data_IF_054107794690
#
_entry.id   IF_054107794690
#
_cell.length_a   1.000
_cell.length_b   1.000
_cell.length_c   1.000
_cell.angle_alpha   90.00
_cell.angle_beta   90.00
_cell.angle_gamma   90.00
#
_symmetry.space_group_name_H-M   'P 1'
#
loop_
_entity.id
_entity.type
_entity.pdbx_description
1 polymer ?
#
# COMPACT_ATOMS: atom_id res chain seq x y z
N UNK A 1 -1.24 -48.72 -28.76
CA UNK A 1 -2.67 -48.39 -29.65
C UNK A 1 -2.60 -48.70 -31.37
N UNK A 2 -2.41 -47.24 -31.71
CA UNK A 2 -2.13 -46.80 -33.15
C UNK A 2 -1.07 -48.00 -33.43
N UNK A 3 -0.50 -48.54 -32.73
CA UNK A 3 1.21 -49.54 -32.83
C UNK A 3 0.51 -50.61 -33.13
N UNK A 4 -0.69 -51.13 -32.07
CA UNK A 4 -1.18 -52.76 -32.26
C UNK A 4 -1.91 -52.84 -33.67
N UNK A 5 -3.15 -51.81 -33.88
CA UNK A 5 -3.72 -51.91 -35.17
C UNK A 5 -3.46 -51.82 -36.05
N UNK A 6 -2.20 -50.85 -36.30
CA UNK A 6 -1.23 -51.33 -37.35
C UNK A 6 -0.14 -52.35 -37.10
N UNK A 7 0.46 -52.78 -35.81
CA UNK A 7 0.82 -54.59 -36.25
C UNK A 7 0.41 -55.37 -36.79
N UNK A 8 -1.22 -55.61 -36.24
CA UNK A 8 -2.47 -56.19 -36.97
C UNK A 8 -2.88 -55.87 -38.66
N UNK A 9 -2.31 -54.94 -38.78
CA UNK A 9 -3.15 -54.82 -39.84
C UNK A 9 -1.66 -54.81 -41.10
N UNK A 10 -0.29 -53.88 -40.13
CA UNK A 10 0.81 -54.80 -41.37
C UNK A 10 0.81 -56.47 -40.96
N UNK A 11 0.30 -57.16 -40.34
CA UNK A 11 0.06 -58.74 -40.54
C UNK A 11 -0.67 -58.72 -41.73
N UNK A 12 -1.83 -58.30 -41.49
CA UNK A 12 -2.50 -58.45 -42.17
C UNK A 12 -2.12 -58.04 -44.01
N UNK A 13 -1.26 -57.32 -44.07
CA UNK A 13 -0.45 -57.21 -45.22
C UNK A 13 0.44 -58.07 -45.54
N UNK A 14 1.15 -58.33 -44.81
CA UNK A 14 2.06 -59.66 -44.80
C UNK A 14 1.00 -60.86 -45.28
N UNK A 15 0.38 -61.34 -44.56
CA UNK A 15 -0.03 -62.87 -45.03
C UNK A 15 -0.89 -62.53 -46.04
N UNK A 16 -1.53 -61.35 -46.82
CA UNK A 16 -1.90 -61.20 -47.67
C UNK A 16 -1.07 -61.63 -48.78
N UNK A 17 -0.11 -60.87 -49.03
CA UNK A 17 0.97 -60.96 -50.13
C UNK A 17 1.77 -62.31 -49.93
N UNK A 18 1.66 -62.86 -48.84
CA UNK A 18 2.46 -64.06 -49.16
C UNK A 18 0.99 -65.58 -49.69
N UNK A 19 -0.12 -65.60 -48.89
CA UNK A 19 -0.87 -66.52 -48.73
C UNK A 19 -2.10 -66.21 -49.55
N UNK A 20 -1.90 -64.96 -50.37
CA UNK A 20 -3.57 -64.69 -50.49
C UNK A 20 -4.97 -63.87 -49.55
N UNK A 21 -5.48 -63.44 -50.02
CA UNK A 21 -6.49 -62.59 -49.40
C UNK A 21 -7.23 -63.83 -48.26
N UNK A 22 -7.55 -64.47 -48.66
CA UNK A 22 -8.93 -65.52 -48.67
C UNK A 22 -8.24 -66.34 -47.19
N UNK A 23 -7.00 -66.46 -47.24
CA UNK A 23 -5.91 -67.32 -46.44
C UNK A 23 -5.51 -66.59 -45.15
N UNK A 24 -5.58 -65.02 -45.36
CA UNK A 24 -5.09 -64.12 -44.61
C UNK A 24 -6.37 -63.66 -43.51
N UNK A 25 -7.67 -63.80 -43.86
CA UNK A 25 -8.65 -63.66 -43.68
C UNK A 25 -8.97 -64.55 -42.43
N UNK A 26 -8.83 -65.54 -43.20
CA UNK A 26 -8.72 -66.97 -42.23
C UNK A 26 -8.00 -67.03 -40.80
N UNK A 27 -6.81 -66.46 -41.13
CA UNK A 27 -5.64 -66.57 -40.05
C UNK A 27 -5.85 -65.14 -39.43
N UNK A 28 -6.46 -64.19 -39.69
CA UNK A 28 -6.69 -63.14 -38.69
C UNK A 28 -8.12 -63.96 -37.83
N UNK A 29 -8.88 -64.55 -38.20
CA UNK A 29 -10.24 -64.29 -37.55
C UNK A 29 -9.66 -65.30 -36.34
N UNK A 30 -8.56 -66.14 -36.22
CA UNK A 30 -8.29 -66.78 -35.30
C UNK A 30 -7.49 -66.21 -34.20
N UNK A 31 -6.55 -64.55 -34.54
CA UNK A 31 -6.10 -63.99 -33.50
C UNK A 31 -6.94 -63.47 -32.54
N UNK A 32 -6.93 -63.72 -30.96
CA UNK A 32 -7.75 -63.17 -29.97
C UNK A 32 -7.85 -62.23 -30.11
N UNK A 33 -9.05 -61.41 -29.96
CA UNK A 33 -9.47 -60.26 -29.68
C UNK A 33 -8.66 -59.15 -28.75
N UNK A 34 -7.80 -57.90 -29.36
CA UNK A 34 -6.72 -57.08 -28.83
C UNK A 34 -7.18 -56.63 -27.48
N UNK A 35 -8.36 -56.54 -27.08
CA UNK A 35 -9.02 -56.10 -25.58
C UNK A 35 -8.03 -56.68 -24.81
N UNK A 36 -6.86 -57.02 -24.17
CA UNK A 36 -6.41 -57.60 -22.76
C UNK A 36 -7.06 -56.11 -21.66
N UNK A 37 -7.40 -57.56 -20.47
CA UNK A 37 -8.18 -56.66 -19.33
C UNK A 37 -7.65 -55.30 -18.71
N UNK A 38 -6.90 -54.98 -19.11
CA UNK A 38 -5.84 -53.30 -18.48
C UNK A 38 -5.89 -52.50 -19.84
N UNK A 39 -6.56 -52.47 -21.16
CA UNK A 39 -6.22 -51.73 -22.03
C UNK A 39 -7.18 -50.75 -22.46
N UNK A 40 -6.86 -49.35 -22.11
CA UNK A 40 -7.95 -48.44 -22.26
C UNK A 40 -8.31 -47.98 -23.38
N UNK A 41 -9.52 -48.12 -23.52
CA UNK A 41 -10.04 -48.31 -25.24
C UNK A 41 -9.92 -46.98 -25.99
N UNK A 42 -10.14 -46.89 -26.77
CA UNK A 42 -10.33 -45.48 -27.76
C UNK A 42 -11.28 -44.51 -26.90
N UNK A 43 -12.01 -45.01 -26.60
CA UNK A 43 -13.38 -44.07 -26.12
C UNK A 43 -13.21 -43.65 -24.59
N UNK A 44 -12.33 -44.50 -23.94
CA UNK A 44 -11.14 -43.85 -23.01
C UNK A 44 -10.65 -42.86 -23.02
N UNK A 45 -9.90 -42.92 -23.65
CA UNK A 45 -8.79 -41.72 -24.35
C UNK A 45 -9.79 -40.52 -24.37
N UNK A 46 -10.64 -40.88 -25.53
CA UNK A 46 -11.94 -39.65 -26.12
C UNK A 46 -12.50 -38.98 -24.88
N UNK A 47 -12.72 -39.55 -23.72
CA UNK A 47 -13.61 -39.33 -22.63
C UNK A 47 -12.21 -38.15 -22.20
N UNK A 48 -11.21 -38.90 -21.78
CA UNK A 48 -10.08 -37.89 -21.19
C UNK A 48 -9.56 -36.78 -21.53
N UNK A 49 -9.63 -36.90 -22.79
CA UNK A 49 -9.22 -35.96 -23.98
C UNK A 49 -10.25 -35.12 -23.38
N UNK A 50 -11.26 -35.04 -23.41
CA UNK A 50 -12.83 -34.36 -23.10
C UNK A 50 -12.69 -33.51 -21.65
N UNK A 51 -12.53 -34.42 -21.18
CA UNK A 51 -12.32 -34.15 -19.53
C UNK A 51 -11.19 -33.16 -19.47
N UNK A 52 -10.15 -33.33 -20.10
CA UNK A 52 -8.69 -31.90 -20.07
C UNK A 52 -9.15 -31.16 -20.71
N UNK A 53 -10.14 -31.01 -21.84
CA UNK A 53 -10.37 -29.99 -22.72
C UNK A 53 -11.78 -28.82 -21.82
N UNK A 54 -12.50 -30.02 -21.04
CA UNK A 54 -13.60 -29.15 -20.05
C UNK A 54 -12.73 -28.51 -18.81
N UNK A 55 -12.17 -28.63 -18.03
CA UNK A 55 -10.72 -28.89 -17.02
C UNK A 55 -10.09 -27.32 -17.54
N UNK A 56 -9.15 -27.46 -18.57
CA UNK A 56 -8.74 -26.24 -19.22
C UNK A 56 -9.71 -25.13 -19.31
N UNK A 57 -10.84 -25.31 -20.12
CA UNK A 57 -11.40 -24.35 -20.02
C UNK A 57 -12.05 -23.61 -18.93
N UNK A 58 -12.65 -24.79 -17.64
CA UNK A 58 -12.83 -24.20 -16.02
C UNK A 58 -11.76 -23.23 -15.63
N UNK A 59 -10.00 -24.17 -16.02
CA UNK A 59 -9.16 -23.15 -15.20
C UNK A 59 -8.64 -21.78 -16.04
N UNK A 60 -8.94 -21.32 -17.48
CA UNK A 60 -9.12 -20.25 -17.91
C UNK A 60 -10.30 -19.52 -17.32
N UNK A 61 -11.69 -19.58 -16.83
CA UNK A 61 -12.29 -19.37 -16.68
C UNK A 61 -11.94 -18.67 -14.76
N UNK A 62 -11.37 -19.54 -14.46
CA UNK A 62 -10.98 -19.04 -12.83
C UNK A 62 -9.90 -17.96 -12.71
N UNK A 63 -8.81 -18.28 -14.11
CA UNK A 63 -7.84 -17.47 -13.90
C UNK A 63 -8.51 -16.28 -14.47
N UNK A 64 -9.27 -15.90 -15.22
CA UNK A 64 -9.69 -14.61 -16.01
C UNK A 64 -10.01 -13.82 -14.59
N UNK A 65 -10.94 -14.74 -13.55
CA UNK A 65 -11.96 -14.41 -12.60
C UNK A 65 -10.90 -13.50 -11.35
N UNK A 66 -9.58 -14.63 -11.36
CA UNK A 66 -8.57 -13.80 -10.42
C UNK A 66 -7.76 -12.95 -10.90
N UNK A 67 -7.59 -12.82 -12.49
CA UNK A 67 -7.09 -11.60 -12.53
C UNK A 67 -8.43 -10.10 -12.72
N UNK A 68 -9.16 -9.96 -12.82
CA UNK A 68 -10.23 -9.00 -12.56
C UNK A 68 -10.11 -8.84 -11.38
N UNK A 69 -10.50 -9.59 -10.14
CA UNK A 69 -10.00 -9.49 -8.21
C UNK A 69 -8.74 -8.72 -8.30
N UNK A 70 -7.87 -9.23 -8.74
CA UNK A 70 -6.07 -7.88 -8.84
C UNK A 70 -6.46 -6.94 -9.20
N UNK A 71 -6.95 -6.58 -10.11
CA UNK A 71 -7.19 -5.52 -10.73
C UNK A 71 -7.86 -4.28 -9.91
N UNK A 72 -9.47 -5.01 -9.26
CA UNK A 72 -9.78 -4.36 -8.50
C UNK A 72 -9.10 -4.26 -6.98
N UNK A 73 -8.23 -5.06 -6.23
CA UNK A 73 -7.42 -5.10 -5.64
C UNK A 73 -6.46 -3.53 -5.49
N UNK A 74 -5.72 -3.75 -7.17
CA UNK A 74 -5.26 -2.99 -7.34
C UNK A 74 -6.31 -1.17 -7.48
N UNK A 75 -6.82 -1.46 -7.75
CA UNK A 75 -7.31 0.05 -7.98
C UNK A 75 -7.76 0.70 -6.22
N UNK A 76 -8.24 -0.37 -5.47
CA UNK A 76 -8.22 0.02 -4.06
C UNK A 76 -7.13 0.28 -3.55
N UNK A 77 -5.56 -0.14 -3.89
CA UNK A 77 -5.01 0.43 -3.89
C UNK A 77 -4.42 1.65 -3.53
N UNK A 78 -4.48 2.12 -5.27
CA UNK A 78 -4.52 3.20 -5.50
C UNK A 78 -5.37 4.23 -4.88
N UNK A 79 -6.35 4.14 -4.32
CA UNK A 79 -7.44 4.67 -3.34
C UNK A 79 -7.22 5.11 -2.09
N UNK A 80 -5.89 3.90 -2.05
CA UNK A 80 -5.56 4.38 -0.52
C UNK A 80 -4.29 4.85 -0.26
N UNK A 81 -3.44 4.79 -1.37
CA UNK A 81 -2.36 6.20 -2.02
C UNK A 81 -2.67 7.25 -1.53
N UNK A 82 -3.65 7.46 -2.45
CA UNK A 82 -4.48 8.70 -2.34
C UNK A 82 -4.83 9.47 -1.24
N UNK A 83 -5.52 8.81 -0.19
CA UNK A 83 -6.02 9.25 0.84
C UNK A 83 -5.18 9.53 1.94
N UNK A 84 -3.84 8.53 1.97
CA UNK A 84 -2.58 8.95 2.50
C UNK A 84 -1.90 10.53 2.08
N UNK A 85 -1.91 10.44 0.86
CA UNK A 85 -1.33 11.46 0.37
C UNK A 85 -2.26 13.48 0.94
N UNK A 86 -3.47 12.88 0.84
CA UNK A 86 -4.48 13.90 1.92
C UNK A 86 -3.97 14.24 3.00
N UNK A 87 -3.90 12.84 3.56
CA UNK A 87 -3.43 13.03 4.79
C UNK A 87 -2.36 13.36 5.20
N UNK A 88 -0.86 13.48 4.74
CA UNK A 88 0.17 13.84 4.51
C UNK A 88 -0.10 15.84 4.47
N UNK A 89 -0.65 15.76 3.69
CA UNK A 89 -1.24 17.51 3.07
C UNK A 89 -1.62 18.20 4.75
N UNK A 90 -2.56 17.28 5.17
CA UNK A 90 -3.17 18.12 6.24
C UNK A 90 -2.31 18.17 7.24
N UNK A 91 -1.16 17.20 7.85
CA UNK A 91 -0.61 17.22 8.72
C UNK A 91 0.82 18.13 8.48
N UNK A 92 0.73 18.12 7.26
CA UNK A 92 1.92 19.31 7.20
C UNK A 92 0.98 21.14 7.14
N UNK A 93 -0.16 20.96 6.94
CA UNK A 93 -1.00 22.06 7.11
C UNK A 93 -0.78 22.25 8.35
N UNK A 94 -1.28 21.60 9.75
CA UNK A 94 -1.37 21.29 10.65
C UNK A 94 -0.22 21.62 11.63
N UNK A 95 1.08 20.76 10.92
CA UNK A 95 2.20 21.62 11.74
C UNK A 95 2.90 23.00 11.22
N UNK A 96 2.70 23.53 9.77
CA UNK A 96 2.73 25.05 9.59
C UNK A 96 1.75 26.08 10.21
N UNK A 97 0.43 25.55 11.11
CA UNK A 97 -0.65 26.29 11.63
C UNK A 97 0.11 26.59 13.15
N UNK A 98 0.43 25.14 13.56
CA UNK A 98 1.37 25.38 14.79
C UNK A 98 2.39 25.97 14.97
N UNK A 99 3.25 25.75 14.04
CA UNK A 99 5.01 26.92 14.10
C UNK A 99 3.86 28.48 13.75
N UNK A 100 3.36 28.75 13.28
CA UNK A 100 2.82 30.20 13.20
C UNK A 100 2.11 30.66 14.26
N UNK A 101 1.53 29.83 14.80
CA UNK A 101 0.57 30.30 16.61
C UNK A 101 1.76 30.34 17.30
N UNK A 102 3.08 28.99 17.40
CA UNK A 102 3.69 29.09 18.46
C UNK A 102 4.91 30.52 18.67
N UNK A 103 4.85 31.06 17.16
CA UNK A 103 5.73 32.10 16.77
C UNK A 103 4.93 33.39 17.58
N UNK A 104 3.69 33.45 16.99
CA UNK A 104 2.93 34.63 17.51
C UNK A 104 2.44 34.18 19.34
N UNK A 105 2.50 33.06 19.41
CA UNK A 105 2.73 33.44 21.43
C UNK A 105 3.74 33.49 21.81
N UNK A 106 5.09 33.63 20.87
CA UNK A 106 6.09 33.90 21.70
C UNK A 106 6.65 35.67 21.38
N UNK A 107 6.21 36.24 19.93
CA UNK A 107 6.04 37.71 20.38
C UNK A 107 5.31 37.94 21.38
N UNK A 108 4.01 37.53 21.64
CA UNK A 108 3.11 38.37 22.77
C UNK A 108 3.37 38.18 24.09
N UNK A 109 4.12 36.91 24.15
CA UNK A 109 4.92 37.08 25.76
C UNK A 109 6.17 37.96 25.93
N UNK A 110 6.50 37.82 24.36
CA UNK A 110 8.20 38.97 24.39
C UNK A 110 7.33 40.57 24.64
N UNK A 111 6.24 40.88 23.98
CA UNK A 111 5.92 42.05 24.00
C UNK A 111 5.22 42.14 25.64
N UNK A 112 4.65 41.53 26.12
CA UNK A 112 3.79 41.95 27.43
C UNK A 112 5.25 42.09 28.32
N UNK A 113 5.94 41.00 28.39
CA UNK A 113 7.02 41.00 29.71
C UNK A 113 7.66 42.35 29.60
N UNK A 114 8.50 42.68 28.08
CA UNK A 114 8.70 44.49 27.54
C UNK A 114 7.70 45.25 28.00
N UNK A 115 6.66 45.58 27.85
CA UNK A 115 5.57 46.49 28.56
C UNK A 115 6.04 46.68 29.77
N UNK A 116 5.71 45.70 30.98
CA UNK A 116 5.57 45.48 32.15
C UNK A 116 6.81 45.74 32.42
N UNK A 117 7.61 45.58 32.25
CA UNK A 117 9.22 45.80 32.69
C UNK A 117 9.54 47.25 32.28
N UNK A 118 9.03 47.85 30.76
CA UNK A 118 9.12 48.99 30.57
C UNK A 118 8.44 50.25 31.77
N UNK A 119 7.11 49.85 32.05
CA UNK A 119 5.93 51.05 32.93
C UNK A 119 6.89 50.06 34.81
N UNK A 120 7.53 49.08 34.69
CA UNK A 120 7.85 49.13 36.34
C UNK A 120 8.64 50.09 36.12
N UNK A 121 10.19 49.90 35.57
CA UNK A 121 11.62 50.69 35.36
C UNK A 121 11.09 52.14 35.46
N UNK A 122 10.38 53.19 34.56
CA UNK A 122 9.63 54.44 34.70
C UNK A 122 9.29 54.78 35.49
N UNK A 123 8.14 54.11 36.04
CA UNK A 123 7.28 54.49 37.30
C UNK A 123 8.52 54.58 38.08
N UNK A 124 9.64 53.80 38.89
CA UNK A 124 10.21 53.56 39.77
C UNK A 124 11.30 54.37 39.77
N UNK A 125 11.85 54.66 38.28
CA UNK A 125 12.58 56.10 38.34
C UNK A 125 11.89 57.35 38.73
N UNK A 126 10.52 57.51 38.41
CA UNK A 126 10.09 58.48 38.56
C UNK A 126 10.17 58.80 39.66
N UNK A 127 9.61 57.65 40.29
CA UNK A 127 9.55 57.83 42.81
C UNK A 127 10.92 58.19 43.09
N UNK A 128 11.87 57.26 42.60
CA UNK A 128 13.47 57.82 43.05
C UNK A 128 13.85 59.07 42.86
N UNK A 129 13.23 59.48 41.58
CA UNK A 129 13.81 61.38 41.27
C UNK A 129 13.10 62.01 41.74
N UNK A 130 11.80 61.86 42.26
CA UNK A 130 10.87 62.91 43.31
C UNK A 130 11.60 62.45 44.66
N UNK A 131 11.72 61.58 45.37
CA UNK A 131 12.15 61.61 46.34
C UNK A 131 13.78 61.94 46.73
N UNK A 132 14.32 62.09 45.99
CA UNK A 132 15.92 62.95 45.66
C UNK A 132 15.22 64.07 45.66
N UNK A 133 14.87 64.56 44.80
CA UNK A 133 14.37 66.44 45.05
C UNK A 133 14.17 66.57 46.02
N UNK A 134 12.86 66.17 46.46
CA UNK A 134 12.18 66.22 47.87
C UNK A 134 13.27 66.36 49.21
N UNK A 135 13.92 65.28 48.98
CA UNK A 135 15.10 65.16 50.07
C UNK A 135 16.05 66.55 49.87
N UNK A 136 16.61 67.18 48.77
CA UNK A 136 17.66 67.87 48.48
C UNK A 136 17.17 69.16 48.78
N UNK A 137 15.78 69.60 48.60
CA UNK A 137 14.73 70.97 48.82
C UNK A 137 14.52 70.93 50.35
N UNK A 138 14.59 69.42 51.49
CA UNK A 138 14.12 69.68 52.09
C UNK A 138 15.43 70.36 53.36
N UNK A 139 16.85 69.81 52.60
CA UNK A 139 17.74 70.03 53.58
C UNK A 139 18.16 71.12 53.37
N UNK A 140 18.25 71.60 52.09
CA UNK A 140 18.00 72.92 51.52
C UNK A 140 17.39 74.15 52.36
N UNK A 141 16.09 73.89 53.15
CA UNK A 141 15.60 74.95 53.51
C UNK A 141 15.66 74.71 55.20
N UNK A 142 16.10 73.49 55.90
CA UNK A 142 16.61 73.79 56.85
C UNK A 142 18.34 74.02 57.36
N UNK A 143 19.09 74.09 56.41
CA UNK A 143 20.56 74.89 56.02
C UNK A 143 20.00 76.35 55.76
N UNK A 144 19.11 77.14 55.06
CA UNK A 144 18.69 78.48 55.81
C UNK A 144 18.05 78.55 56.37
N UNK A 145 17.14 77.80 57.63
CA UNK A 145 16.51 78.06 58.75
C UNK A 145 17.35 78.43 59.78
N UNK A 146 18.14 77.37 59.33
CA UNK A 146 19.32 77.37 60.52
C UNK A 146 19.97 78.26 60.27
N UNK A 147 20.56 79.35 59.59
CA UNK A 147 21.42 80.46 58.92
C UNK A 147 20.98 81.56 59.70
N UNK A 148 19.52 81.39 59.95
CA UNK A 148 18.50 82.85 60.78
C UNK A 148 18.74 82.77 61.74
N UNK A 149 18.88 81.95 62.88
CA UNK A 149 19.08 81.60 64.30
C UNK A 149 20.13 81.77 64.69
N UNK A 150 21.35 81.76 64.10
CA UNK A 150 22.61 82.53 64.55
C UNK A 150 22.87 83.87 64.07
#
# INVERSE_FOLDING_TARGET
>A
MAVEGRARQHLFDRLEQVLGTPHALTLMAYLPPVEGPDAATSGDVARVHSDLVDLNRNLDQRFEAIDQRFEAIDRRFQAVDHRFELVDQRFAALEQHLDTRLEAVEHRIVATIRGEMATLVTTQTRVIVLGLVGALTANTGLVLAASRLG
#
